data_IF_230054683107
#
_entry.id   IF_230054683107
#
_cell.length_a   1.000
_cell.length_b   1.000
_cell.length_c   1.000
_cell.angle_alpha   90.00
_cell.angle_beta   90.00
_cell.angle_gamma   90.00
#
_symmetry.space_group_name_H-M   'P 1'
#
loop_
_entity.id
_entity.type
_entity.pdbx_description
1 polymer ?
#
# COMPACT_ATOMS: atom_id res chain seq x y z
N UNK A 1 -7.29 7.15 28.20
CA UNK A 1 -7.62 7.11 27.29
C UNK A 1 -9.45 7.41 27.06
N UNK A 2 -9.39 7.92 25.87
CA UNK A 2 -11.07 8.34 25.81
C UNK A 2 -11.74 6.71 24.97
N UNK A 3 -12.87 6.17 25.55
CA UNK A 3 -13.49 5.24 24.90
C UNK A 3 -14.10 5.84 24.12
N UNK A 4 -14.00 5.56 23.17
CA UNK A 4 -14.81 5.76 21.51
C UNK A 4 -16.41 5.26 22.00
N UNK A 5 -16.98 5.82 21.74
CA UNK A 5 -18.77 5.84 21.42
C UNK A 5 -18.75 4.84 20.60
N UNK A 6 -19.68 3.68 20.56
CA UNK A 6 -19.98 2.60 20.28
C UNK A 6 -19.17 1.67 19.05
N UNK A 7 -19.21 0.49 18.96
CA UNK A 7 -18.14 -0.78 18.75
C UNK A 7 -17.96 -0.30 17.28
N UNK A 8 -16.93 0.06 17.04
CA UNK A 8 -15.86 -1.19 15.78
C UNK A 8 -16.94 -1.69 15.13
N UNK A 9 -17.12 -1.92 13.92
CA UNK A 9 -18.06 -2.95 13.03
C UNK A 9 -17.10 -3.67 12.19
N UNK A 10 -17.13 -4.90 12.89
CA UNK A 10 -17.12 -6.30 12.39
C UNK A 10 -17.52 -6.77 11.55
N UNK A 11 -17.26 -6.44 10.31
CA UNK A 11 -18.61 -6.87 8.56
C UNK A 11 -18.71 -8.61 9.55
N UNK A 12 -20.00 -9.58 9.00
CA UNK A 12 -19.62 -10.84 9.31
C UNK A 12 -19.01 -11.68 8.34
N UNK A 13 -18.87 -13.12 8.09
CA UNK A 13 -18.30 -13.70 7.49
C UNK A 13 -18.49 -13.75 5.80
N UNK A 14 -19.93 -13.11 5.57
CA UNK A 14 -21.16 -13.65 4.45
C UNK A 14 -20.87 -11.91 3.82
N UNK A 15 -20.57 -10.90 4.33
CA UNK A 15 -20.56 -9.49 4.20
C UNK A 15 -18.92 -8.97 3.28
N UNK A 16 -19.78 -8.40 2.34
CA UNK A 16 -18.06 -7.78 1.27
C UNK A 16 -17.40 -6.77 2.27
N UNK A 17 -15.86 -6.93 2.23
CA UNK A 17 -14.84 -6.75 2.62
C UNK A 17 -14.72 -5.77 2.30
N UNK A 18 -14.28 -4.05 2.28
CA UNK A 18 -13.31 -3.22 1.91
C UNK A 18 -12.37 -3.38 2.46
N UNK A 19 -11.19 -2.24 2.09
CA UNK A 19 -9.88 -2.32 2.50
C UNK A 19 -9.65 -2.22 4.13
N UNK A 20 -10.45 -1.03 4.58
CA UNK A 20 -10.39 -1.05 6.02
C UNK A 20 -11.49 -1.58 6.83
N UNK A 21 -10.66 -2.52 7.98
CA UNK A 21 -11.24 -3.17 9.19
C UNK A 21 -11.56 -2.18 10.02
N UNK A 22 -13.00 -2.14 10.58
CA UNK A 22 -13.46 -1.42 11.18
C UNK A 22 -14.47 -0.09 10.43
N UNK A 23 -15.15 -0.98 9.77
CA UNK A 23 -15.73 -0.23 9.07
C UNK A 23 -17.37 0.82 9.39
N UNK A 24 -17.92 0.89 8.81
CA UNK A 24 -19.61 0.99 9.06
C UNK A 24 -20.81 -0.16 9.10
N UNK A 25 -21.88 0.04 10.18
CA UNK A 25 -23.13 -0.79 9.29
C UNK A 25 -23.50 -1.13 8.19
N UNK A 26 -23.50 -1.72 7.42
CA UNK A 26 -24.06 -2.07 6.22
C UNK A 26 -25.18 -0.81 6.23
N UNK A 27 -25.98 -0.19 7.25
CA UNK A 27 -26.73 0.65 6.97
C UNK A 27 -26.42 1.56 6.63
N UNK A 28 -25.12 2.44 7.77
CA UNK A 28 -24.98 3.60 7.27
C UNK A 28 -24.02 3.55 6.07
N UNK A 29 -23.11 2.00 5.75
CA UNK A 29 -22.80 2.38 4.43
C UNK A 29 -23.74 2.75 3.40
N UNK A 30 -24.81 1.85 3.49
CA UNK A 30 -25.93 2.90 2.39
C UNK A 30 -26.14 4.11 2.70
N UNK A 31 -26.69 4.54 3.58
CA UNK A 31 -27.06 5.69 3.75
C UNK A 31 -25.93 6.96 3.70
N UNK A 32 -24.31 6.66 3.76
CA UNK A 32 -23.53 7.60 3.27
C UNK A 32 -23.42 7.47 1.96
N UNK A 33 -23.75 6.14 1.30
CA UNK A 33 -23.64 5.82 -0.43
C UNK A 33 -24.57 6.93 -0.96
N UNK A 34 -25.63 6.42 -0.34
CA UNK A 34 -26.84 7.53 -0.78
C UNK A 34 -26.55 9.13 -1.21
N UNK A 35 -25.82 9.37 0.34
CA UNK A 35 -25.52 11.26 0.80
C UNK A 35 -23.99 11.21 -0.35
N UNK A 36 -23.83 10.56 -0.87
CA UNK A 36 -22.32 10.82 -1.21
C UNK A 36 -21.04 11.51 -0.27
N UNK A 37 -20.99 10.61 1.28
CA UNK A 37 -20.44 11.36 2.31
C UNK A 37 -19.54 10.16 2.75
N UNK A 38 -18.06 10.51 2.83
CA UNK A 38 -17.20 10.00 3.29
C UNK A 38 -17.30 10.23 4.97
N UNK A 39 -16.40 9.03 5.89
CA UNK A 39 -16.29 9.28 7.32
C UNK A 39 -15.16 8.68 7.79
N UNK A 40 -14.10 9.60 8.00
CA UNK A 40 -13.06 9.07 7.77
C UNK A 40 -12.28 9.48 9.70
N UNK A 41 -11.59 8.80 10.05
CA UNK A 41 -11.12 8.67 11.34
C UNK A 41 -11.57 7.58 12.52
N UNK A 42 -10.71 7.73 13.46
CA UNK A 42 -11.32 6.48 14.79
C UNK A 42 -9.97 5.39 13.91
N UNK A 43 -11.22 4.00 13.52
CA UNK A 43 -10.22 2.99 13.21
C UNK A 43 -10.27 2.99 11.40
N UNK A 44 -11.01 3.81 11.09
CA UNK A 44 -11.13 4.00 9.20
C UNK A 44 -10.19 5.20 8.83
N UNK A 45 -9.12 4.48 7.96
CA UNK A 45 -8.33 5.07 7.66
C UNK A 45 -9.07 5.01 5.92
N UNK A 46 -8.20 5.86 4.89
CA UNK A 46 -8.31 5.67 3.28
C UNK A 46 -7.68 4.44 3.00
N UNK A 47 -7.96 3.81 1.82
CA UNK A 47 -6.83 2.67 1.17
C UNK A 47 -6.60 3.58 0.39
N UNK A 48 -5.17 4.00 0.31
CA UNK A 48 -4.69 4.72 -0.57
C UNK A 48 -4.35 4.37 -1.64
N UNK A 49 -3.44 2.91 -1.29
CA UNK A 49 -3.16 1.82 -2.46
C UNK A 49 -4.19 2.04 -3.74
N UNK A 50 -5.73 1.06 -3.40
CA UNK A 50 -6.69 1.05 -4.33
C UNK A 50 -6.59 2.63 -4.96
N UNK A 51 -6.81 3.47 -3.61
CA UNK A 51 -7.72 4.84 -4.93
C UNK A 51 -5.98 5.38 -5.61
N UNK A 52 -4.76 4.88 -5.27
CA UNK A 52 -4.05 5.24 -6.73
C UNK A 52 -4.12 4.18 -7.98
N UNK A 53 -4.49 3.13 -7.12
CA UNK A 53 -4.82 2.22 -8.30
C UNK A 53 -5.52 2.22 -9.34
N UNK A 54 -6.50 2.91 -8.75
CA UNK A 54 -8.05 2.96 -9.28
C UNK A 54 -8.12 4.34 -10.63
N UNK A 55 -7.28 5.12 -9.67
CA UNK A 55 -7.36 6.60 -10.15
C UNK A 55 -5.91 6.44 -11.46
N UNK A 56 -5.17 5.97 -11.30
CA UNK A 56 -4.05 4.95 -12.61
C UNK A 56 -5.34 4.55 -13.58
N UNK A 57 -5.93 3.49 -13.84
CA UNK A 57 -6.58 2.89 -14.60
C UNK A 57 -7.63 3.37 -14.93
N UNK A 58 -8.72 5.04 -14.19
CA UNK A 58 -9.29 5.57 -14.81
C UNK A 58 -8.95 6.41 -15.37
N UNK A 59 -7.61 7.52 -15.52
CA UNK A 59 -6.76 8.23 -16.04
C UNK A 59 -6.53 7.42 -17.68
N UNK A 60 -5.56 5.92 -17.75
CA UNK A 60 -5.75 5.22 -18.73
C UNK A 60 -6.48 4.88 -20.08
N UNK A 61 -7.80 4.62 -19.25
CA UNK A 61 -8.81 4.41 -20.04
C UNK A 61 -9.49 5.83 -20.22
N UNK A 62 -9.43 6.75 -19.78
CA UNK A 62 -9.72 8.10 -20.24
C UNK A 62 -8.71 8.48 -21.42
N UNK A 63 -7.46 8.75 -21.60
CA UNK A 63 -6.41 8.61 -22.17
C UNK A 63 -6.49 7.46 -23.87
N UNK A 64 -6.44 6.73 -22.92
CA UNK A 64 -7.17 5.55 -24.37
C UNK A 64 -8.20 6.05 -25.05
N UNK A 65 -9.69 6.26 -24.99
CA UNK A 65 -10.81 6.99 -25.65
C UNK A 65 -10.57 8.20 -26.13
N UNK A 66 -9.48 8.96 -25.48
CA UNK A 66 -9.13 10.82 -26.42
C UNK A 66 -8.02 10.61 -27.37
N UNK A 67 -7.29 9.27 -27.80
CA UNK A 67 -5.90 9.42 -28.46
C UNK A 67 -4.80 9.87 -27.70
N UNK A 68 -5.02 10.29 -26.13
CA UNK A 68 -3.60 11.01 -25.23
C UNK A 68 -2.77 10.34 -24.65
N UNK A 69 -2.18 8.78 -24.96
CA UNK A 69 -1.50 8.27 -24.18
C UNK A 69 0.02 8.84 -23.80
N UNK A 70 0.21 9.64 -24.89
CA UNK A 70 1.83 10.16 -24.70
C UNK A 70 1.43 11.76 -23.85
N UNK A 71 0.41 12.57 -23.85
CA UNK A 71 0.31 13.33 -23.16
C UNK A 71 -0.13 12.90 -21.27
N UNK A 72 -0.77 11.53 -20.95
CA UNK A 72 -0.78 11.30 -19.87
C UNK A 72 0.10 10.15 -19.64
N UNK A 73 0.73 9.98 -20.07
CA UNK A 73 1.49 8.36 -19.63
C UNK A 73 2.86 8.77 -18.53
N UNK A 74 3.54 9.84 -18.43
CA UNK A 74 3.87 9.87 -16.99
C UNK A 74 3.07 10.20 -16.27
N UNK A 75 1.81 11.14 -16.00
CA UNK A 75 1.18 11.02 -15.16
C UNK A 75 0.37 9.47 -14.67
N UNK A 76 -0.05 8.71 -15.62
CA UNK A 76 -0.52 7.71 -15.42
C UNK A 76 0.75 6.43 -14.78
N UNK A 77 1.86 6.46 -14.94
CA UNK A 77 2.67 5.88 -14.70
C UNK A 77 3.38 5.99 -13.25
N UNK A 78 3.30 7.43 -12.88
CA UNK A 78 3.18 7.82 -11.56
C UNK A 78 2.47 7.16 -10.80
N UNK A 79 0.89 7.38 -10.79
CA UNK A 79 -0.48 6.56 -10.26
C UNK A 79 0.27 5.39 -9.93
N UNK A 80 0.92 4.97 -10.91
CA UNK A 80 1.23 3.20 -10.80
C UNK A 80 2.35 3.14 -10.31
N UNK A 81 3.20 3.59 -9.94
CA UNK A 81 4.15 3.31 -9.44
C UNK A 81 4.05 3.88 -8.01
N UNK A 82 3.41 4.79 -7.13
CA UNK A 82 2.79 5.32 -6.07
C UNK A 82 1.79 3.67 -5.63
N UNK A 83 0.61 3.28 -6.32
CA UNK A 83 0.22 2.45 -6.15
C UNK A 83 1.24 1.25 -5.67
N UNK A 84 2.44 0.67 -6.29
CA UNK A 84 3.09 -0.42 -6.14
C UNK A 84 3.67 0.38 -4.52
N UNK A 85 4.37 1.65 -4.68
CA UNK A 85 4.80 1.46 -3.30
C UNK A 85 4.09 1.23 -1.66
N UNK A 86 2.60 1.90 -2.09
CA UNK A 86 1.74 2.21 -0.96
C UNK A 86 1.13 0.09 -0.71
N UNK A 87 1.11 -0.69 -1.75
CA UNK A 87 0.67 -2.49 -1.79
C UNK A 87 1.89 -2.38 -0.97
N UNK A 88 3.08 -2.30 -0.84
CA UNK A 88 4.24 -2.95 0.17
C UNK A 88 4.61 -2.47 1.24
N UNK A 89 4.53 -0.67 1.62
CA UNK A 89 4.49 0.09 2.85
C UNK A 89 3.06 -0.70 3.67
N UNK A 90 2.10 -1.14 2.94
CA UNK A 90 0.49 -1.75 3.90
C UNK A 90 0.84 -2.56 4.77
N UNK A 91 1.34 -3.79 4.03
CA UNK A 91 1.95 -5.23 4.79
C UNK A 91 2.76 -4.47 5.88
N UNK A 92 3.80 -3.94 5.20
CA UNK A 92 4.79 -3.97 6.18
C UNK A 92 4.92 -2.93 7.39
N UNK A 93 4.12 -2.02 7.16
CA UNK A 93 3.99 -0.96 8.57
C UNK A 93 2.49 -2.25 9.41
N UNK A 94 1.98 -2.86 8.50
CA UNK A 94 0.72 -3.43 9.85
C UNK A 94 1.91 -4.31 10.67
N UNK A 95 2.89 -5.41 9.80
CA UNK A 95 3.66 -5.97 10.93
C UNK A 95 4.36 -5.37 11.67
N UNK A 96 4.92 -4.30 11.40
CA UNK A 96 5.02 -3.32 12.54
C UNK A 96 4.56 -3.21 13.45
N UNK A 97 3.27 -3.03 13.79
CA UNK A 97 2.67 -2.65 14.12
C UNK A 97 2.15 -3.59 15.35
N UNK A 98 1.94 -5.33 14.57
CA UNK A 98 2.27 -6.30 14.80
C UNK A 98 3.10 -6.78 16.28
N UNK A 99 4.51 -6.51 15.71
CA UNK A 99 5.68 -6.43 16.11
C UNK A 99 5.05 -5.55 17.43
N UNK A 100 4.72 -4.27 17.57
CA UNK A 100 4.68 -3.42 18.85
C UNK A 100 3.84 -3.86 19.73
N UNK A 101 2.73 -4.18 19.19
CA UNK A 101 1.74 -4.76 20.16
C UNK A 101 1.75 -5.65 21.12
N UNK A 102 2.92 -7.09 20.42
CA UNK A 102 3.40 -8.08 21.28
C UNK A 102 4.46 -7.88 21.81
N UNK A 103 5.33 -6.58 21.66
CA UNK A 103 6.28 -6.06 22.92
C UNK A 103 5.10 -5.10 23.60
N UNK A 104 4.27 -4.85 23.50
CA UNK A 104 3.68 -3.89 24.62
C UNK A 104 3.00 -4.76 25.31
N UNK A 105 2.59 -6.23 25.45
CA UNK A 105 1.70 -6.91 25.75
C UNK A 105 2.56 -8.30 26.36
N UNK A 106 3.84 -8.20 26.18
CA UNK A 106 4.85 -9.22 26.51
C UNK A 106 4.67 -10.05 26.14
N UNK A 107 4.14 -10.77 24.85
CA UNK A 107 4.24 -11.60 23.89
C UNK A 107 6.01 -11.63 23.48
N UNK A 108 6.21 -13.14 22.60
CA UNK A 108 7.41 -12.81 22.21
C UNK A 108 7.53 -12.46 20.72
N UNK A 109 8.72 -11.53 20.39
CA UNK A 109 8.90 -10.92 19.02
C UNK A 109 9.51 -11.06 18.35
N UNK A 110 10.04 -11.24 17.09
CA UNK A 110 10.88 -11.18 16.31
C UNK A 110 12.21 -10.42 16.37
N UNK A 111 13.40 -11.47 16.72
CA UNK A 111 14.83 -10.23 16.90
C UNK A 111 15.06 -9.94 15.47
N UNK A 112 14.48 -10.33 14.39
CA UNK A 112 14.92 -9.44 12.99
C UNK A 112 14.22 -8.56 12.49
N UNK A 113 12.59 -8.59 13.30
CA UNK A 113 12.02 -7.44 13.02
C UNK A 113 11.30 -7.21 13.42
N UNK A 114 10.78 -5.99 14.12
CA UNK A 114 11.23 -4.41 12.97
C UNK A 114 12.83 -3.98 13.30
N UNK A 115 13.54 -3.73 12.24
CA UNK A 115 14.54 -3.25 13.09
C UNK A 115 14.32 -1.65 12.90
N UNK A 116 15.01 -0.75 13.33
CA UNK A 116 14.92 0.48 13.16
C UNK A 116 15.06 1.32 11.13
N UNK A 117 15.56 0.72 10.61
CA UNK A 117 16.00 1.08 9.48
C UNK A 117 14.96 0.12 8.80
N UNK A 118 13.94 -0.98 9.06
CA UNK A 118 12.80 -1.48 8.46
C UNK A 118 11.65 -0.31 8.49
N UNK A 119 11.68 0.56 10.00
CA UNK A 119 10.60 1.53 10.73
C UNK A 119 10.74 2.86 9.72
N UNK A 120 11.77 3.41 9.48
CA UNK A 120 12.37 4.15 8.59
C UNK A 120 12.27 4.14 7.17
N UNK A 121 12.64 3.08 6.57
CA UNK A 121 12.26 3.19 5.40
C UNK A 121 10.38 2.59 5.23
N UNK A 122 9.57 2.08 5.81
CA UNK A 122 8.21 1.98 5.88
C UNK A 122 8.04 3.13 5.76
N UNK A 123 8.36 4.16 6.28
CA UNK A 123 7.52 5.22 6.24
C UNK A 123 8.15 6.53 5.74
N UNK A 124 9.50 6.67 5.00
CA UNK A 124 9.88 7.56 4.52
C UNK A 124 10.95 7.15 3.04
N UNK A 125 10.84 5.75 2.91
CA UNK A 125 11.93 5.48 1.50
C UNK A 125 10.97 5.43 0.37
N UNK A 126 11.17 5.80 -0.38
CA UNK A 126 10.44 5.91 -2.02
C UNK A 126 11.54 4.71 -2.57
N UNK A 127 12.14 3.72 -2.36
CA UNK A 127 12.70 3.27 -3.11
C UNK A 127 11.97 1.28 -3.00
N UNK A 128 11.48 0.92 -4.13
CA UNK A 128 10.47 -0.29 -4.37
C UNK A 128 11.39 -0.91 -4.10
N UNK A 129 12.77 -1.41 -4.39
CA UNK A 129 13.50 -2.46 -4.44
C UNK A 129 13.80 -3.04 -2.65
N UNK A 130 14.11 -1.70 -2.03
CA UNK A 130 14.48 -1.20 -0.57
C UNK A 130 13.20 -2.30 0.30
N UNK A 131 11.95 -1.29 -0.01
CA UNK A 131 10.74 -1.60 0.50
C UNK A 131 10.37 -2.86 0.39
N UNK A 132 10.60 -3.62 -0.88
CA UNK A 132 10.23 -5.09 -0.91
C UNK A 132 11.34 -6.17 -1.04
N UNK A 133 12.14 -5.68 -0.30
CA UNK A 133 13.02 -6.84 0.35
C UNK A 133 12.89 -6.55 1.73
N UNK A 134 12.56 -5.88 2.20
CA UNK A 134 12.45 -4.97 3.77
C UNK A 134 10.76 -6.16 4.08
N UNK A 135 10.07 -6.71 2.86
CA UNK A 135 8.97 -6.94 2.87
C UNK A 135 8.95 -8.54 3.14
N UNK A 136 10.00 -9.05 2.39
CA UNK A 136 10.27 -10.40 2.13
C UNK A 136 10.97 -10.91 3.51
N UNK A 137 11.59 -9.93 4.25
CA UNK A 137 12.34 -10.45 4.99
C UNK A 137 11.13 -9.96 6.76
N UNK A 138 10.23 -9.43 6.29
CA UNK A 138 9.14 -9.29 7.12
C UNK A 138 8.74 -10.53 7.58
N UNK A 139 7.72 -10.93 5.99
CA UNK A 139 7.18 -12.36 5.68
C UNK A 139 7.80 -13.60 6.20
N UNK A 140 9.56 -13.43 6.05
CA UNK A 140 10.33 -14.75 6.70
C UNK A 140 9.70 -14.38 7.86
N UNK A 141 10.30 -13.47 8.89
CA UNK A 141 10.44 -13.53 10.20
C UNK A 141 9.05 -13.40 10.90
N UNK A 142 8.24 -13.10 10.47
CA UNK A 142 6.76 -13.46 10.92
C UNK A 142 6.14 -14.57 10.31
N UNK A 143 6.77 -15.66 9.67
CA UNK A 143 6.30 -16.83 9.25
C UNK A 143 4.87 -16.45 8.67
N UNK A 144 4.70 -15.72 7.29
CA UNK A 144 3.23 -15.17 6.67
C UNK A 144 3.35 -16.10 5.32
N UNK A 145 4.26 -16.98 5.20
CA UNK A 145 4.60 -17.61 3.96
C UNK A 145 5.40 -16.24 2.60
N UNK A 146 5.10 -16.78 1.45
CA UNK A 146 5.58 -15.80 0.69
C UNK A 146 5.05 -14.83 0.11
N UNK A 147 5.88 -13.57 -0.59
CA UNK A 147 5.35 -12.44 -1.13
C UNK A 147 5.07 -13.21 -2.63
N UNK A 148 4.26 -12.98 -2.74
CA UNK A 148 3.37 -13.62 -4.14
C UNK A 148 3.95 -13.16 -5.61
N UNK A 149 4.33 -13.87 -6.44
CA UNK A 149 4.52 -13.29 -7.74
C UNK A 149 4.76 -12.02 -8.20
N UNK A 150 3.10 -11.73 -8.71
CA UNK A 150 2.79 -10.07 -8.95
C UNK A 150 3.61 -8.88 -8.53
N UNK A 151 4.15 -9.14 -7.51
CA UNK A 151 4.36 -7.73 -6.94
C UNK A 151 5.55 -7.71 -6.78
N UNK A 152 6.40 -8.44 -7.18
CA UNK A 152 7.97 -8.86 -7.51
C UNK A 152 7.85 -8.55 -8.51
N UNK A 153 6.92 -9.10 -10.19
CA UNK A 153 6.79 -8.61 -11.33
C UNK A 153 6.56 -7.30 -11.77
N UNK A 154 5.76 -6.62 -10.70
CA UNK A 154 5.80 -5.30 -11.39
C UNK A 154 6.67 -4.58 -10.82
N UNK A 155 7.52 -4.30 -9.74
CA UNK A 155 8.20 -4.21 -8.76
C UNK A 155 9.60 -3.83 -10.15
N UNK A 156 9.65 -5.10 -10.46
CA UNK A 156 11.02 -4.82 -12.01
C UNK A 156 10.49 -4.33 -12.73
N UNK A 157 9.21 -4.71 -13.61
CA UNK A 157 8.66 -3.75 -14.59
C UNK A 157 9.00 -2.27 -14.23
N UNK A 158 8.36 -1.82 -12.74
CA UNK A 158 8.38 0.08 -12.58
C UNK A 158 9.73 -0.06 -12.51
N UNK A 159 10.96 -0.43 -12.07
CA UNK A 159 12.34 -0.06 -12.05
C UNK A 159 13.24 -0.58 -13.20
N UNK A 160 12.60 -1.00 -14.15
CA UNK A 160 13.22 -1.27 -15.29
C UNK A 160 13.20 0.36 -16.44
N UNK A 161 12.37 1.19 -15.75
CA UNK A 161 11.69 2.30 -16.42
C UNK A 161 12.47 3.20 -15.77
N UNK A 162 11.98 3.29 -14.25
CA UNK A 162 12.32 4.25 -13.52
C UNK A 162 13.46 4.25 -12.50
N UNK A 163 14.72 4.72 -13.23
CA UNK A 163 15.84 5.19 -13.44
C UNK A 163 16.52 5.65 -11.95
N UNK A 164 15.11 6.26 -11.05
CA UNK A 164 15.74 6.97 -10.15
C UNK A 164 14.25 7.53 -9.77
N UNK A 165 14.00 7.63 -8.30
CA UNK A 165 12.26 7.75 -7.68
C UNK A 165 12.01 9.19 -8.02
N UNK A 166 12.42 9.67 -8.13
CA UNK A 166 11.74 10.79 -8.61
C UNK A 166 11.25 11.44 -10.21
N UNK A 167 11.73 10.22 -11.15
CA UNK A 167 11.77 10.34 -12.38
C UNK A 167 10.57 10.74 -12.95
N UNK A 168 9.27 9.79 -12.37
CA UNK A 168 8.24 10.05 -12.76
C UNK A 168 7.28 11.18 -12.18
N UNK A 169 7.95 12.39 -11.26
CA UNK A 169 7.40 12.98 -10.74
C UNK A 169 8.01 14.60 -10.95
N UNK A 170 9.02 15.01 -11.65
CA UNK A 170 9.57 15.65 -11.99
C UNK A 170 10.31 15.77 -13.75
N UNK A 171 10.25 16.80 -14.33
CA UNK A 171 11.33 16.59 -15.71
C UNK A 171 12.65 16.96 -15.42
N UNK A 172 13.51 17.05 -14.21
CA UNK A 172 14.30 17.12 -13.61
C UNK A 172 14.74 17.22 -12.16
N UNK A 173 16.05 16.52 -12.03
CA UNK A 173 16.30 16.72 -10.48
C UNK A 173 17.55 17.30 -10.33
N UNK A 174 17.79 17.99 -8.91
CA UNK A 174 19.64 17.85 -8.58
C UNK A 174 19.82 17.32 -7.70
N UNK A 175 21.56 16.78 -8.13
CA UNK A 175 22.33 16.34 -7.47
C UNK A 175 23.31 16.32 -6.91
N UNK A 176 23.82 16.43 -6.12
CA UNK A 176 25.28 16.92 -5.33
C UNK A 176 25.12 18.14 -4.00
N UNK A 177 26.18 18.73 -3.45
CA UNK A 177 26.20 19.35 -2.35
C UNK A 177 25.66 21.31 -2.97
N UNK A 178 25.06 21.79 -1.91
CA UNK A 178 24.63 23.09 -1.88
C UNK A 178 25.11 24.07 -3.14
N UNK A 179 26.34 23.73 -3.21
CA UNK A 179 27.41 24.72 -3.92
C UNK A 179 27.72 23.92 -5.61
N UNK A 180 27.29 22.62 -5.50
CA UNK A 180 27.76 22.06 -6.86
C UNK A 180 27.06 21.03 -7.11
N UNK A 181 25.72 21.65 -7.26
CA UNK A 181 24.34 21.14 -7.89
C UNK A 181 24.67 20.62 -9.73
N UNK A 182 24.76 19.71 -9.45
CA UNK A 182 24.37 19.30 -11.06
C UNK A 182 22.50 19.06 -11.00
N UNK A 183 22.56 19.93 -12.86
CA UNK A 183 20.57 19.27 -12.87
C UNK A 183 20.79 17.74 -13.58
N UNK A 184 19.86 16.72 -13.43
CA UNK A 184 19.97 16.12 -14.19
C UNK A 184 18.34 15.97 -14.88
N UNK A 185 18.36 16.17 -16.10
CA UNK A 185 16.84 16.17 -16.59
C UNK A 185 16.46 14.86 -16.81
N UNK A 186 15.36 14.52 -15.99
CA UNK A 186 14.59 13.09 -16.62
C UNK A 186 13.93 13.11 -18.60
N UNK A 187 13.67 11.76 -18.67
CA UNK A 187 13.41 11.67 -20.25
C UNK A 187 14.00 12.59 -20.98
N UNK A 188 15.54 12.58 -21.36
CA UNK A 188 15.95 12.79 -22.23
C UNK A 188 15.72 12.24 -23.77
N UNK A 189 15.58 10.56 -23.71
CA UNK A 189 16.04 9.89 -24.52
C UNK A 189 14.19 9.63 -24.84
N UNK A 190 13.58 8.94 -25.62
CA UNK A 190 12.28 8.98 -26.29
C UNK A 190 12.27 7.49 -25.19
N UNK A 191 11.06 7.17 -24.37
CA UNK A 191 10.57 5.67 -23.97
C UNK A 191 9.55 5.27 -23.98
N UNK A 192 9.53 4.03 -23.74
CA UNK A 192 8.19 3.47 -23.79
C UNK A 192 7.75 2.74 -23.01
N UNK A 193 6.65 3.14 -22.20
CA UNK A 193 6.26 3.00 -21.04
C UNK A 193 4.80 1.92 -21.06
N UNK A 194 5.08 0.61 -20.77
CA UNK A 194 4.02 -0.40 -21.15
C UNK A 194 2.59 0.02 -19.88
N UNK A 195 1.99 0.94 -19.82
CA UNK A 195 1.26 1.32 -18.72
C UNK A 195 0.30 0.10 -19.15
N UNK A 196 -0.51 -0.12 -19.62
CA UNK A 196 -1.41 -1.43 -20.05
C UNK A 196 -1.07 -2.88 -18.89
N UNK A 197 0.21 -3.06 -19.00
CA UNK A 197 0.82 -4.26 -19.05
C UNK A 197 1.37 -4.28 -16.64
N UNK A 198 1.75 -2.77 -16.42
CA UNK A 198 2.31 -2.16 -15.18
C UNK A 198 0.67 -2.33 -14.61
N UNK A 199 -0.60 -2.00 -15.18
CA UNK A 199 -1.70 -1.82 -14.78
C UNK A 199 -2.65 -3.15 -14.09
N UNK A 200 -2.35 -3.91 -15.31
CA UNK A 200 -2.54 -5.34 -15.13
C UNK A 200 -2.11 -6.23 -14.14
N UNK A 201 -0.69 -6.01 -13.64
CA UNK A 201 0.20 -6.85 -13.01
C UNK A 201 -0.01 -6.06 -11.68
N UNK A 202 -0.60 -4.60 -11.41
CA UNK A 202 -0.51 -3.87 -9.85
C UNK A 202 -1.76 -4.69 -10.00
N UNK A 203 -2.99 -4.84 -10.77
CA UNK A 203 -4.39 -5.65 -9.98
C UNK A 203 -4.42 -6.68 -9.58
N UNK A 204 -2.91 -7.77 -10.13
CA UNK A 204 -3.29 -8.85 -9.71
C UNK A 204 -2.24 -9.08 -8.65
N UNK A 205 -1.06 -8.12 -8.06
CA UNK A 205 -0.12 -7.95 -6.98
C UNK A 205 -1.35 -7.66 -5.99
N UNK A 206 -2.69 -6.55 -5.73
CA UNK A 206 -3.50 -6.31 -5.25
C UNK A 206 -4.30 -7.31 -4.94
N UNK A 207 -4.95 -8.23 -5.72
CA UNK A 207 -5.62 -9.07 -5.19
C UNK A 207 -4.84 -10.35 -4.63
N UNK A 208 -3.80 -10.93 -4.81
CA UNK A 208 -2.49 -11.12 -4.33
C UNK A 208 -2.39 -11.38 -3.03
N UNK A 209 -2.27 -10.23 -2.63
CA UNK A 209 -1.79 -9.58 -1.30
C UNK A 209 -3.44 -9.68 -0.18
N UNK A 210 -4.25 -9.67 -1.20
CA UNK A 210 -5.35 -10.04 -0.34
C UNK A 210 -6.13 -8.51 0.30
N UNK A 211 -7.31 -8.61 1.28
CA UNK A 211 -7.81 -7.94 2.22
C UNK A 211 -7.48 -7.91 3.71
N UNK A 212 -6.92 -7.28 4.20
CA UNK A 212 -7.12 -7.39 6.00
C UNK A 212 -8.42 -7.83 6.54
N UNK A 213 -9.80 -8.40 5.48
CA UNK A 213 -10.90 -8.53 6.34
C UNK A 213 -11.35 -8.94 4.41
N UNK A 214 -12.23 -10.12 4.74
CA UNK A 214 -12.58 -11.34 5.60
C UNK A 214 -10.86 -11.79 5.60
N UNK A 215 -10.55 -11.71 7.02
CA UNK A 215 -9.47 -12.64 6.74
C UNK A 215 -9.11 -14.05 6.27
N UNK A 216 -8.79 -13.96 5.63
CA UNK A 216 -7.78 -15.21 4.63
C UNK A 216 -6.66 -15.71 4.44
N UNK A 217 -5.91 -16.42 3.49
CA UNK A 217 -4.93 -17.03 4.08
C UNK A 217 -3.59 -16.14 3.13
N UNK A 218 -4.30 -15.25 2.51
CA UNK A 218 -3.39 -13.61 1.79
C UNK A 218 -2.52 -13.53 3.29
N UNK A 219 -1.31 -12.20 2.64
CA UNK A 219 -0.61 -11.66 3.38
C UNK A 219 -1.04 -10.55 4.50
N UNK A 220 -2.35 -9.96 3.45
CA UNK A 220 -3.23 -8.73 4.42
C UNK A 220 -4.10 -9.63 5.46
N UNK A 221 -4.49 -10.77 5.01
CA UNK A 221 -5.49 -11.66 5.91
C UNK A 221 -5.07 -12.34 7.04
N UNK A 222 -3.39 -12.97 7.01
CA UNK A 222 -2.99 -13.59 8.07
C UNK A 222 -2.64 -11.84 9.06
N UNK A 223 -1.53 -10.70 8.89
CA UNK A 223 -1.76 -9.84 9.21
C UNK A 223 -2.80 -9.15 10.06
N UNK A 224 -4.16 -8.79 9.25
CA UNK A 224 -5.35 -8.44 10.24
C UNK A 224 -5.83 -9.60 10.77
N UNK A 225 -5.91 -10.88 10.47
CA UNK A 225 -6.31 -11.69 12.22
C UNK A 225 -5.08 -11.55 12.86
N UNK A 226 -3.95 -11.46 12.96
CA UNK A 226 -3.32 -11.09 14.26
C UNK A 226 -3.10 -10.02 15.07
N UNK A 227 -3.28 -8.47 14.64
CA UNK A 227 -3.11 -7.54 15.17
C UNK A 227 -4.51 -7.08 16.07
N UNK A 228 -5.83 -8.13 14.86
CA UNK A 228 -7.33 -7.88 15.37
C UNK A 228 -6.94 -8.57 16.84
N UNK A 229 -6.37 -9.76 17.08
CA UNK A 229 -6.56 -10.17 18.30
C UNK A 229 -5.51 -9.56 19.21
N UNK A 230 -4.09 -8.51 18.81
CA UNK A 230 -3.71 -8.27 19.47
C UNK A 230 -4.60 -7.11 20.22
N UNK A 231 -5.21 -6.48 19.29
CA UNK A 231 -5.77 -5.18 19.87
C UNK A 231 -7.11 -5.74 21.13
N UNK A 232 -7.91 -6.65 20.29
CA UNK A 232 -9.08 -7.25 21.38
C UNK A 232 -7.92 -7.31 23.02
N UNK A 233 -7.01 -8.22 22.96
CA UNK A 233 -6.13 -8.27 24.05
C UNK A 233 -5.23 -7.22 24.96
N UNK A 234 -5.27 -6.40 24.12
CA UNK A 234 -4.96 -4.71 25.26
C UNK A 234 -5.88 -3.92 24.90
N UNK A 235 -7.02 -4.19 25.41
CA UNK A 235 -8.86 -3.51 25.12
C UNK A 235 -8.58 -2.24 24.45
N UNK A 236 -8.47 -2.05 22.83
CA UNK A 236 -7.84 -1.07 22.31
C UNK A 236 -9.74 -1.41 21.50
N UNK A 237 -10.07 -2.35 21.24
CA UNK A 237 -11.08 -2.94 20.64
C UNK A 237 -12.39 -4.22 21.56
N UNK A 238 -13.54 -4.00 21.56
CA UNK A 238 -14.18 -5.27 22.55
C UNK A 238 -14.27 -6.71 22.15
#
# INVERSE_FOLDING_TARGET
MAQFPEAIYLPGPDEPADVLTWGKSPEQAKSDQAAVIARIGGFRSPDYAQSYLLAANTLLRAAQSDNRLDHHGIPIFFLQRHAAELMIKAPLQLGIEVQSYQKKLGHPTSSVFPTEDHIRHSERSHDLRELLEDLVEMSRALQLGTVHAPLHLVVEEILALEKEHTWSRYSFHFEGKKDLKTRHQHLQEEITIPLGNIQNQLQAASFSLGSSWPFDSSLMGILGSRIEQLWREAGEIA
#
